data_IF_555476884037
#
_entry.id   IF_555476884037
#
_cell.length_a   1.000
_cell.length_b   1.000
_cell.length_c   1.000
_cell.angle_alpha   90.00
_cell.angle_beta   90.00
_cell.angle_gamma   90.00
#
_symmetry.space_group_name_H-M   'P 1'
#
loop_
_entity.id
_entity.type
_entity.pdbx_description
1 polymer ?
#
# COMPACT_ATOMS: atom_id res chain seq x y z
N UNK A 1 -17.41 -62.77 7.93
CA UNK A 1 -16.79 -61.77 8.03
C UNK A 1 -15.23 -61.83 7.62
N UNK A 2 -15.03 -60.63 7.01
CA UNK A 2 -13.66 -60.14 7.11
C UNK A 2 -13.95 -58.32 6.48
N UNK A 3 -13.28 -57.72 7.17
CA UNK A 3 -13.23 -56.34 6.89
C UNK A 3 -11.62 -56.11 5.98
N UNK A 4 -11.22 -56.44 5.12
CA UNK A 4 -10.30 -55.73 4.54
C UNK A 4 -10.30 -54.04 4.34
N UNK A 5 -9.38 -53.87 5.59
CA UNK A 5 -9.21 -52.57 6.16
C UNK A 5 -8.14 -52.00 4.79
N UNK A 6 -7.92 -52.05 3.71
CA UNK A 6 -7.19 -51.04 2.68
C UNK A 6 -5.71 -50.70 3.76
N UNK A 7 -4.61 -50.97 4.26
CA UNK A 7 -3.53 -51.14 4.69
C UNK A 7 -3.12 -49.56 3.72
N UNK A 8 -3.38 -48.61 3.81
CA UNK A 8 -3.07 -47.12 2.83
C UNK A 8 -1.06 -47.36 2.98
N UNK A 9 -0.64 -47.88 1.98
CA UNK A 9 1.18 -47.70 1.84
C UNK A 9 1.11 -46.60 2.41
N UNK A 10 2.65 -46.27 2.69
CA UNK A 10 3.16 -44.97 2.98
C UNK A 10 2.90 -44.31 4.31
N UNK A 11 3.60 -42.96 4.40
CA UNK A 11 4.05 -42.57 5.41
C UNK A 11 2.03 -41.50 5.66
N UNK A 12 1.45 -41.59 7.44
CA UNK A 12 0.02 -41.48 7.06
C UNK A 12 0.28 -39.94 8.12
N UNK A 13 -0.25 -39.43 8.01
CA UNK A 13 -0.63 -38.01 8.66
C UNK A 13 -2.03 -37.85 9.11
N UNK A 14 -2.36 -37.79 10.49
CA UNK A 14 -3.84 -37.94 11.23
C UNK A 14 -3.80 -36.28 11.14
N UNK A 15 -5.22 -36.14 11.53
CA UNK A 15 -5.86 -34.82 11.25
C UNK A 15 -5.24 -34.22 12.65
N UNK A 16 -4.98 -34.77 14.16
CA UNK A 16 -4.16 -34.61 15.21
C UNK A 16 -3.05 -34.15 14.92
N UNK A 17 -2.28 -33.92 13.31
CA UNK A 17 -0.88 -34.07 13.44
C UNK A 17 0.28 -35.25 13.42
N UNK A 18 -0.71 -36.51 14.36
CA UNK A 18 0.16 -37.31 14.31
C UNK A 18 0.92 -38.15 13.35
N UNK A 19 2.24 -38.83 12.95
CA UNK A 19 2.57 -39.16 11.64
C UNK A 19 2.46 -40.45 12.01
N UNK A 20 2.16 -41.54 11.59
CA UNK A 20 2.49 -43.01 11.49
C UNK A 20 2.89 -43.52 10.13
N UNK A 21 3.56 -44.93 10.36
CA UNK A 21 3.85 -45.45 8.98
C UNK A 21 5.08 -45.02 8.71
N UNK A 22 6.11 -44.73 9.37
CA UNK A 22 7.21 -43.84 9.21
C UNK A 22 8.38 -45.26 8.81
N UNK A 23 9.12 -45.43 7.92
CA UNK A 23 10.04 -47.01 7.48
C UNK A 23 10.92 -46.55 8.23
N UNK A 24 11.85 -47.80 8.81
CA UNK A 24 12.83 -48.07 9.22
C UNK A 24 14.21 -47.14 9.37
N UNK A 25 13.92 -46.94 7.42
CA UNK A 25 15.65 -46.30 7.03
C UNK A 25 15.22 -44.89 6.24
N UNK A 26 14.04 -44.43 7.21
CA UNK A 26 13.54 -43.16 7.53
C UNK A 26 14.00 -42.19 8.78
N UNK A 27 14.59 -41.16 8.69
CA UNK A 27 14.66 -40.03 10.15
C UNK A 27 13.68 -39.63 10.38
N UNK A 28 13.54 -40.52 11.69
CA UNK A 28 11.86 -40.35 12.88
C UNK A 28 12.23 -39.63 13.63
N UNK A 29 13.23 -38.43 13.50
CA UNK A 29 13.34 -37.45 14.29
C UNK A 29 12.43 -36.12 13.60
N UNK A 30 12.87 -34.84 14.83
CA UNK A 30 12.03 -33.92 14.01
C UNK A 30 13.68 -33.09 12.83
N UNK A 31 14.43 -34.08 12.58
CA UNK A 31 15.37 -32.90 11.81
C UNK A 31 15.18 -33.76 10.52
N UNK A 32 13.95 -34.96 9.96
CA UNK A 32 13.75 -35.77 9.06
C UNK A 32 12.52 -35.16 8.50
N UNK A 33 12.15 -34.98 7.46
CA UNK A 33 10.99 -35.20 6.55
C UNK A 33 9.58 -35.12 7.22
N UNK A 34 9.34 -36.03 8.25
CA UNK A 34 8.59 -36.36 9.11
C UNK A 34 8.05 -35.42 9.92
N UNK A 35 9.60 -34.61 10.52
CA UNK A 35 9.58 -33.63 11.27
C UNK A 35 9.25 -31.82 10.40
N UNK A 36 9.68 -31.85 9.41
CA UNK A 36 9.23 -30.66 8.44
C UNK A 36 7.49 -30.70 8.70
N UNK A 37 7.01 -31.83 7.91
CA UNK A 37 6.03 -31.87 7.35
C UNK A 37 4.74 -31.88 9.12
N UNK A 38 5.16 -32.23 10.03
CA UNK A 38 4.87 -32.20 11.67
C UNK A 38 4.75 -30.48 11.96
N UNK A 39 5.49 -29.46 11.36
CA UNK A 39 5.71 -28.57 11.53
C UNK A 39 5.03 -27.61 10.92
N UNK A 40 4.82 -28.24 9.40
CA UNK A 40 3.90 -27.32 8.44
C UNK A 40 2.46 -27.56 8.88
N UNK A 41 1.96 -28.80 9.37
CA UNK A 41 0.84 -28.73 10.10
C UNK A 41 0.63 -28.05 11.35
N UNK A 42 1.65 -28.09 11.90
CA UNK A 42 1.19 -27.34 13.72
C UNK A 42 1.66 -25.54 13.08
N UNK A 43 1.77 -25.53 11.99
CA UNK A 43 1.66 -24.00 11.47
C UNK A 43 0.07 -23.98 10.92
N UNK A 44 -0.32 -24.88 10.59
CA UNK A 44 -1.85 -24.46 10.21
C UNK A 44 -2.72 -24.21 11.60
N UNK A 45 -2.13 -24.42 12.78
CA UNK A 45 -3.33 -24.04 13.57
C UNK A 45 -2.29 -23.08 14.84
N UNK A 46 -1.03 -22.83 14.65
CA UNK A 46 -0.21 -21.50 15.55
C UNK A 46 0.69 -20.73 14.44
N UNK A 47 0.07 -19.55 14.63
CA UNK A 47 -0.09 -18.25 13.68
C UNK A 47 1.34 -18.08 13.64
N UNK A 48 2.43 -18.16 14.73
CA UNK A 48 3.80 -17.76 15.71
C UNK A 48 4.45 -18.97 14.83
N UNK A 49 4.06 -20.00 14.30
CA UNK A 49 4.73 -21.04 13.70
C UNK A 49 4.75 -20.91 12.38
N UNK A 50 4.23 -20.05 11.62
CA UNK A 50 3.86 -19.70 10.29
C UNK A 50 4.65 -19.22 9.54
N UNK A 51 5.26 -18.00 10.08
CA UNK A 51 6.69 -17.18 9.60
C UNK A 51 7.39 -17.76 9.44
N UNK A 52 8.45 -18.74 10.22
CA UNK A 52 9.28 -19.39 10.18
C UNK A 52 9.06 -20.70 9.25
N UNK A 53 8.03 -21.14 9.25
CA UNK A 53 7.53 -22.61 8.44
C UNK A 53 7.17 -22.70 6.93
N UNK A 54 6.44 -21.63 6.81
CA UNK A 54 5.71 -21.26 5.51
C UNK A 54 6.35 -20.09 4.62
N UNK A 55 6.73 -19.24 5.68
CA UNK A 55 7.48 -17.86 5.22
C UNK A 55 6.18 -16.83 5.19
N UNK A 56 6.71 -16.03 4.65
CA UNK A 56 6.04 -14.54 4.84
C UNK A 56 6.36 -14.10 3.01
N UNK A 57 5.43 -13.65 2.52
CA UNK A 57 5.05 -12.47 1.35
C UNK A 57 6.02 -11.18 1.31
N UNK A 58 7.63 -11.43 0.90
CA UNK A 58 7.91 -10.73 1.23
C UNK A 58 8.04 -9.04 0.09
N UNK A 59 6.86 -9.65 -0.74
CA UNK A 59 6.49 -8.61 -2.08
C UNK A 59 5.44 -7.81 -1.04
N UNK A 60 4.96 -8.53 -0.28
CA UNK A 60 4.01 -7.38 0.85
C UNK A 60 4.63 -6.49 1.62
N UNK A 61 5.31 -6.33 2.01
CA UNK A 61 6.74 -5.37 2.75
C UNK A 61 6.59 -4.10 2.74
N UNK A 62 6.26 -3.66 1.28
CA UNK A 62 6.34 -2.95 0.81
C UNK A 62 8.18 -2.11 0.05
N UNK A 63 8.39 -2.83 0.02
CA UNK A 63 9.70 -2.91 -0.74
C UNK A 63 9.65 -3.69 -2.16
N UNK A 64 10.17 -2.57 -3.36
CA UNK A 64 10.30 -2.58 -4.63
C UNK A 64 11.64 -3.62 -4.72
N UNK A 65 11.44 -5.32 -4.65
CA UNK A 65 12.63 -5.93 -4.54
C UNK A 65 12.77 -6.18 -6.66
N UNK A 66 12.33 -5.86 -6.97
CA UNK A 66 11.81 -5.56 -8.89
C UNK A 66 13.23 -4.12 -8.78
N UNK A 67 13.65 -3.35 -8.17
CA UNK A 67 14.20 -2.24 -8.41
C UNK A 67 15.78 -2.94 -8.77
N UNK A 68 16.34 -1.94 -9.72
CA UNK A 68 17.51 -2.28 -10.41
C UNK A 68 18.64 -1.23 -9.62
N UNK A 69 17.85 -0.46 -8.53
CA UNK A 69 18.53 0.44 -7.79
C UNK A 69 18.81 -0.44 -6.62
N UNK A 70 19.76 0.65 -5.35
CA UNK A 70 19.55 0.13 -4.25
C UNK A 70 18.50 0.96 -3.43
N UNK A 71 18.58 0.05 -2.24
CA UNK A 71 16.71 0.27 -1.51
C UNK A 71 17.51 1.01 0.03
N UNK A 72 18.80 0.96 -0.08
CA UNK A 72 19.14 1.51 1.19
C UNK A 72 19.10 2.68 0.99
N UNK A 73 19.14 4.04 0.04
CA UNK A 73 19.29 5.09 0.53
C UNK A 73 17.95 5.95 0.96
N UNK A 74 17.02 4.96 0.71
CA UNK A 74 14.89 5.20 0.84
C UNK A 74 14.63 4.68 1.86
N UNK A 75 15.60 3.79 2.82
CA UNK A 75 14.99 2.51 3.54
C UNK A 75 14.69 4.09 5.01
N UNK A 76 13.35 3.83 4.72
CA UNK A 76 12.57 4.60 6.17
C UNK A 76 12.61 4.05 7.08
N UNK A 77 12.53 2.99 7.47
CA UNK A 77 12.95 1.97 8.81
C UNK A 77 12.44 0.44 8.24
N UNK A 78 12.62 -0.08 9.97
CA UNK A 78 12.21 -1.60 9.69
C UNK A 78 10.57 -1.88 9.96
N UNK A 79 9.82 -0.52 10.08
CA UNK A 79 8.26 -0.90 10.48
C UNK A 79 7.61 0.26 9.25
N UNK A 80 8.76 0.79 8.82
CA UNK A 80 7.84 1.55 7.19
C UNK A 80 7.56 0.81 5.98
N UNK A 81 5.97 0.77 5.70
CA UNK A 81 5.49 0.05 4.45
C UNK A 81 5.76 0.90 3.22
N UNK A 82 6.63 2.18 3.48
CA UNK A 82 6.88 2.58 2.03
C UNK A 82 8.68 3.72 1.97
N UNK A 83 8.64 3.79 1.02
CA UNK A 83 10.54 4.09 0.84
C UNK A 83 10.25 5.67 1.43
N UNK A 84 11.30 6.42 1.78
CA UNK A 84 11.75 7.68 2.68
C UNK A 84 11.23 8.61 1.09
N UNK A 85 10.70 9.50 1.28
CA UNK A 85 10.25 10.77 0.99
C UNK A 85 11.30 11.32 0.31
N UNK A 86 11.32 12.16 -0.74
CA UNK A 86 12.65 13.18 -1.00
C UNK A 86 12.51 14.21 0.33
N UNK A 87 11.57 14.71 1.39
CA UNK A 87 11.46 15.54 2.03
C UNK A 87 12.02 14.98 3.07
N UNK A 88 12.59 13.98 3.45
CA UNK A 88 12.32 12.77 4.36
C UNK A 88 14.41 12.88 4.38
N UNK A 89 14.89 12.77 3.62
CA UNK A 89 16.28 12.50 3.08
C UNK A 89 17.39 13.81 3.27
N UNK A 90 17.99 13.57 4.25
CA UNK A 90 18.85 14.71 4.34
C UNK A 90 19.99 14.88 3.29
N UNK A 91 19.94 16.19 3.17
CA UNK A 91 21.04 16.22 2.19
C UNK A 91 21.63 17.97 2.16
N UNK A 92 23.04 17.30 1.82
CA UNK A 92 23.66 18.92 1.88
C UNK A 92 23.61 19.83 0.90
N UNK A 93 22.51 20.72 1.17
CA UNK A 93 22.74 21.60 0.42
C UNK A 93 23.18 22.56 0.59
N UNK A 94 23.79 23.61 -0.43
CA UNK A 94 24.30 24.87 -0.42
C UNK A 94 23.79 25.77 0.85
N UNK A 95 24.50 26.48 2.19
CA UNK A 95 24.25 27.41 2.41
C UNK A 95 23.33 28.49 2.34
N UNK A 96 23.39 28.48 1.02
CA UNK A 96 22.15 29.63 1.02
C UNK A 96 20.67 29.24 0.83
N UNK A 97 20.49 28.57 0.34
CA UNK A 97 19.33 27.54 0.80
C UNK A 97 18.76 27.26 2.22
N UNK A 98 19.74 27.50 3.22
CA UNK A 98 19.04 27.59 4.48
C UNK A 98 18.28 28.66 4.97
N UNK A 99 17.60 29.12 4.26
CA UNK A 99 16.90 30.40 4.39
C UNK A 99 16.25 30.83 6.13
N UNK A 100 15.68 29.41 5.90
CA UNK A 100 15.18 29.43 7.50
C UNK A 100 15.80 29.89 8.84
N UNK A 101 16.93 29.59 8.87
CA UNK A 101 18.03 30.42 9.81
C UNK A 101 17.87 31.91 9.73
N UNK A 102 17.90 32.70 8.37
CA UNK A 102 17.81 34.06 7.98
C UNK A 102 16.40 34.97 8.47
N UNK A 103 15.38 34.20 8.02
CA UNK A 103 14.34 34.90 7.67
C UNK A 103 12.93 34.10 8.48
N UNK A 104 13.37 33.20 9.54
CA UNK A 104 12.31 32.73 10.37
C UNK A 104 10.91 33.50 10.60
N UNK A 105 11.14 34.61 11.29
CA UNK A 105 10.42 35.81 11.69
C UNK A 105 9.48 36.27 11.19
N UNK A 106 9.86 36.22 9.92
CA UNK A 106 9.68 37.30 8.91
C UNK A 106 8.27 36.02 7.97
N UNK A 107 8.74 34.98 7.78
CA UNK A 107 7.67 33.66 6.97
C UNK A 107 6.26 33.63 7.87
N UNK A 108 5.47 34.22 7.38
CA UNK A 108 4.11 33.68 7.38
C UNK A 108 4.06 32.60 7.49
N UNK A 109 3.00 31.81 8.31
CA UNK A 109 2.77 30.52 8.40
C UNK A 109 1.81 30.19 7.31
N UNK A 110 2.55 29.33 6.06
CA UNK A 110 1.50 29.26 4.83
C UNK A 110 0.26 28.44 5.35
N UNK A 111 -1.07 29.46 5.17
CA UNK A 111 -2.42 29.01 5.05
C UNK A 111 -2.65 28.41 3.52
N UNK A 112 -3.76 27.17 3.93
CA UNK A 112 -3.46 26.15 2.91
C UNK A 112 -4.70 26.80 1.86
N UNK A 113 -5.78 27.39 2.25
CA UNK A 113 -6.23 28.87 1.75
C UNK A 113 -6.24 29.47 0.56
N UNK A 114 -4.60 30.09 0.42
CA UNK A 114 -3.98 31.05 -0.08
C UNK A 114 -3.03 30.12 -1.18
N UNK A 115 -2.95 28.91 -0.73
CA UNK A 115 -2.62 27.97 -1.64
C UNK A 115 -2.81 27.42 -2.90
N UNK A 116 -2.03 27.63 -3.74
CA UNK A 116 -2.79 27.39 -5.34
C UNK A 116 -3.18 25.69 -5.45
N UNK A 117 -3.95 24.77 -6.33
CA UNK A 117 -4.55 24.04 -6.97
C UNK A 117 -3.37 22.47 -6.66
N UNK A 118 -2.26 23.44 -7.40
CA UNK A 118 -0.79 22.90 -7.89
C UNK A 118 -0.32 22.29 -7.04
N UNK A 119 -0.64 23.22 -5.68
CA UNK A 119 0.46 23.00 -4.65
C UNK A 119 -0.47 22.20 -3.50
N UNK A 120 -1.68 22.21 -3.24
CA UNK A 120 -2.46 21.35 -2.83
C UNK A 120 -2.17 19.73 -3.49
N UNK A 121 -2.92 19.19 -5.01
CA UNK A 121 -2.34 18.30 -5.14
C UNK A 121 -0.62 17.85 -4.55
N UNK A 122 0.32 18.65 -4.63
CA UNK A 122 1.29 18.43 -4.54
C UNK A 122 1.58 17.44 -3.06
N UNK A 123 0.79 18.64 -2.12
CA UNK A 123 1.13 18.22 -0.60
C UNK A 123 -0.08 16.95 -0.66
N UNK A 124 -1.08 16.74 -1.28
CA UNK A 124 -1.95 15.26 -1.22
C UNK A 124 -1.05 14.18 -1.35
N UNK A 125 -0.70 14.36 -2.61
CA UNK A 125 0.41 12.98 -3.32
C UNK A 125 1.90 12.71 -2.50
N UNK A 126 2.08 13.80 -1.78
CA UNK A 126 4.10 13.32 -1.28
C UNK A 126 3.79 13.24 0.47
N UNK A 127 2.41 13.61 1.09
CA UNK A 127 2.30 13.22 2.19
C UNK A 127 1.30 12.19 2.66
N UNK A 128 1.71 11.24 2.10
CA UNK A 128 0.52 9.98 2.61
C UNK A 128 0.33 9.55 3.66
N UNK A 129 -0.84 9.59 4.33
CA UNK A 129 -0.96 8.77 5.81
C UNK A 129 -0.46 10.00 6.79
N UNK A 130 -0.29 11.57 6.46
CA UNK A 130 0.10 12.43 6.98
C UNK A 130 -1.42 13.27 7.48
N UNK A 131 -1.61 13.85 8.58
CA UNK A 131 -2.20 15.06 8.43
C UNK A 131 -2.58 15.73 7.37
N UNK A 132 -1.15 16.46 6.65
CA UNK A 132 -1.05 17.63 5.82
C UNK A 132 -1.93 17.05 4.38
N UNK A 133 -2.08 15.23 3.90
CA UNK A 133 -3.02 14.93 3.05
C UNK A 133 -4.23 15.34 3.13
N UNK A 134 -4.85 15.05 4.75
CA UNK A 134 -6.52 15.03 5.00
C UNK A 134 -6.60 16.87 4.64
N UNK A 135 -5.53 17.42 5.23
CA UNK A 135 -5.77 19.28 5.55
C UNK A 135 -6.01 19.64 3.76
N UNK A 136 -5.26 19.25 3.16
CA UNK A 136 -4.83 19.63 1.42
C UNK A 136 -6.21 19.02 0.55
N UNK A 137 -6.63 17.75 1.06
CA UNK A 137 -7.96 17.25 1.03
C UNK A 137 -9.00 18.20 0.97
N UNK A 138 -9.16 18.22 2.28
CA UNK A 138 -10.25 19.18 2.41
C UNK A 138 -10.57 20.39 2.02
N UNK A 139 -9.33 21.11 1.78
CA UNK A 139 -9.12 22.36 0.78
C UNK A 139 -9.84 22.22 -0.63
N UNK A 140 -9.12 21.16 -1.72
CA UNK A 140 -9.34 21.01 -2.74
C UNK A 140 -11.00 20.69 -2.67
N UNK A 141 -11.51 20.20 -1.62
CA UNK A 141 -13.18 19.80 -1.60
C UNK A 141 -13.65 21.07 -1.65
N UNK A 142 -13.03 21.72 -0.75
CA UNK A 142 -13.89 23.40 -0.73
C UNK A 142 -13.76 23.80 -1.83
N UNK A 143 -12.94 23.95 -2.85
CA UNK A 143 -12.92 24.58 -4.35
C UNK A 143 -13.45 23.55 -5.30
N UNK A 144 -14.50 22.53 -4.75
CA UNK A 144 -15.28 21.97 -5.48
C UNK A 144 -14.91 20.66 -5.99
N UNK A 145 -13.04 20.25 -5.77
CA UNK A 145 -12.90 18.96 -6.27
C UNK A 145 -13.56 17.89 -5.79
N UNK A 146 -13.59 16.79 -6.53
CA UNK A 146 -14.43 15.62 -5.37
C UNK A 146 -13.17 14.54 -6.04
N UNK A 147 -12.58 13.46 -5.53
CA UNK A 147 -12.15 12.39 -4.92
C UNK A 147 -13.22 11.05 -5.36
N UNK A 148 -12.59 10.73 -6.57
CA UNK A 148 -13.23 9.98 -7.57
C UNK A 148 -12.49 8.18 -6.53
N UNK A 149 -12.83 7.69 -5.60
CA UNK A 149 -11.86 6.28 -5.20
C UNK A 149 -11.73 5.50 -5.53
N UNK A 150 -12.34 4.84 -7.14
CA UNK A 150 -11.69 3.52 -7.37
C UNK A 150 -11.10 4.37 -8.51
N UNK A 151 -10.41 5.13 -9.30
CA UNK A 151 -9.84 5.30 -10.02
C UNK A 151 -8.36 6.23 -9.09
N UNK A 152 -8.57 6.72 -7.69
CA UNK A 152 -7.47 7.23 -6.78
C UNK A 152 -7.32 8.47 -7.60
N UNK A 153 -8.13 9.33 -8.28
CA UNK A 153 -8.02 10.80 -8.71
C UNK A 153 -9.15 11.52 -7.93
N UNK A 154 -8.33 13.35 -8.37
CA UNK A 154 -9.44 14.42 -8.47
C UNK A 154 -9.70 14.60 -9.15
N UNK A 155 -10.91 14.58 -9.13
CA UNK A 155 -12.05 15.13 -10.45
C UNK A 155 -13.26 16.59 -9.71
N UNK A 156 -13.15 17.84 -11.22
CA UNK A 156 -14.25 18.77 -11.07
C UNK A 156 -14.70 19.37 -11.79
N UNK A 157 -16.04 19.50 -11.70
CA UNK A 157 -17.05 20.03 -12.89
C UNK A 157 -16.24 21.00 -13.79
N UNK A 158 -17.08 20.89 -15.32
CA UNK A 158 -16.15 22.24 -16.19
C UNK A 158 -17.07 23.17 -16.41
N UNK A 159 -16.25 24.32 -16.17
CA UNK A 159 -17.02 25.62 -15.89
C UNK A 159 -17.84 25.75 -16.82
N UNK A 160 -19.26 26.00 -17.15
CA UNK A 160 -19.82 26.31 -17.96
C UNK A 160 -20.37 25.00 -18.93
N UNK A 161 -20.59 23.98 -18.34
CA UNK A 161 -20.95 22.70 -18.65
C UNK A 161 -21.33 21.54 -17.79
N UNK A 162 -23.24 22.80 -17.99
CA UNK A 162 -24.15 22.19 -16.99
C UNK A 162 -25.09 20.58 -17.61
N UNK A 163 -24.78 20.37 -18.33
CA UNK A 163 -25.19 19.23 -18.84
C UNK A 163 -24.51 17.83 -18.66
N UNK A 164 -24.89 17.32 -17.33
CA UNK A 164 -24.82 15.91 -16.47
C UNK A 164 -26.02 15.02 -16.97
N UNK A 165 -26.04 13.80 -17.41
CA UNK A 165 -26.91 12.96 -17.48
C UNK A 165 -26.87 12.44 -16.12
N UNK A 166 -28.31 12.71 -15.71
CA UNK A 166 -28.33 12.01 -14.31
C UNK A 166 -29.43 10.95 -15.04
N UNK A 167 -29.11 9.46 -14.78
CA UNK A 167 -29.74 8.31 -14.61
C UNK A 167 -29.51 7.92 -12.78
N UNK A 168 -31.01 8.58 -12.36
CA UNK A 168 -30.94 8.47 -10.84
C UNK A 168 -29.98 9.05 -9.87
N UNK A 169 -29.44 7.46 -9.52
CA UNK A 169 -28.33 8.13 -8.42
C UNK A 169 -26.95 8.26 -9.46
N UNK A 170 -26.93 8.14 -10.74
CA UNK A 170 -25.74 8.12 -11.37
C UNK A 170 -25.44 9.46 -12.21
N UNK A 171 -24.28 10.18 -12.09
CA UNK A 171 -24.33 11.09 -13.24
C UNK A 171 -23.07 10.92 -14.11
N UNK A 172 -23.52 11.09 -15.49
CA UNK A 172 -22.44 10.86 -16.38
C UNK A 172 -22.15 12.13 -16.92
N UNK A 173 -20.87 13.04 -17.36
CA UNK A 173 -20.43 14.06 -17.89
C UNK A 173 -19.09 13.81 -17.82
N UNK A 174 -18.51 15.01 -18.50
CA UNK A 174 -17.31 15.25 -19.06
C UNK A 174 -17.08 15.75 -17.78
N UNK A 175 -15.75 15.85 -16.91
CA UNK A 175 -15.04 16.41 -15.89
C UNK A 175 -13.41 17.04 -16.30
N UNK A 176 -13.14 17.70 -15.40
CA UNK A 176 -11.46 17.81 -15.34
C UNK A 176 -11.09 16.78 -14.33
N UNK A 177 -10.07 16.72 -14.49
CA UNK A 177 -9.11 15.58 -13.40
C UNK A 177 -7.66 16.18 -13.36
N UNK A 178 -7.42 15.85 -12.65
CA UNK A 178 -5.72 15.63 -12.53
C UNK A 178 -5.32 14.85 -12.40
N UNK A 179 -3.83 14.54 -13.42
CA UNK A 179 -3.65 12.97 -13.58
C UNK A 179 -1.82 13.89 -13.06
N UNK A 180 -1.68 12.97 -11.75
CA UNK A 180 -0.29 13.11 -11.02
C UNK A 180 0.65 12.86 -12.27
N UNK A 181 0.55 11.66 -12.83
CA UNK A 181 1.96 10.72 -13.37
C UNK A 181 2.14 11.86 -14.65
N UNK A 182 1.47 13.06 -14.97
CA UNK A 182 1.74 13.28 -16.25
C UNK A 182 2.00 15.18 -15.45
N UNK A 183 0.92 15.51 -14.44
CA UNK A 183 1.33 16.55 -13.40
C UNK A 183 0.66 17.37 -14.44
N UNK A 184 -0.77 17.18 -15.04
CA UNK A 184 -1.42 18.35 -15.97
C UNK A 184 -2.57 18.02 -15.54
N UNK A 185 -3.88 19.13 -15.62
CA UNK A 185 -4.82 18.66 -15.59
C UNK A 185 -5.68 18.86 -17.09
N UNK A 186 -6.52 17.48 -17.43
CA UNK A 186 -6.65 16.41 -18.04
C UNK A 186 -8.76 16.25 -18.12
N UNK A 187 -9.25 16.18 -19.51
CA UNK A 187 -10.50 15.89 -19.66
C UNK A 187 -10.92 14.64 -19.84
N UNK A 188 -11.86 13.72 -19.00
CA UNK A 188 -12.34 12.54 -19.66
C UNK A 188 -13.60 12.18 -18.72
N UNK A 189 -14.27 11.88 -20.11
CA UNK A 189 -15.72 11.23 -19.27
C UNK A 189 -15.73 10.53 -18.37
N UNK A 190 -16.78 10.73 -17.30
CA UNK A 190 -16.63 9.99 -16.18
C UNK A 190 -18.12 9.66 -15.95
N UNK A 191 -18.49 8.64 -15.52
CA UNK A 191 -19.62 8.33 -14.71
C UNK A 191 -19.45 8.19 -13.24
N UNK A 192 -19.74 8.82 -12.14
CA UNK A 192 -19.94 9.41 -10.89
C UNK A 192 -21.45 8.74 -9.92
N UNK A 193 -21.52 8.25 -9.20
CA UNK A 193 -22.53 8.20 -8.54
C UNK A 193 -22.85 9.43 -8.23
N UNK A 194 -24.05 9.85 -7.36
CA UNK A 194 -24.53 11.10 -6.95
C UNK A 194 -24.44 11.25 -5.92
#
# INVERSE_FOLDING_TARGET
SSNDKLVKSGVQTSPDGKVTNIPASMVNNQFGMVGLLTFIRAAETDPNLVTLSLGTDLTGLGLNLNSQESLHPTFAGPFVEQPCRAQDVEYNVPPEYLINFAIRDKLTAPALKVLQEDLLFFLFYTNIGDKMQLMAASELHSREWRYHVEEKIWITRIPGINQYEKNGTKERGTFYYFDAQSWKRLSKVFQIDA
#
